data_IF_470288939146
#
_entry.id   IF_470288939146
#
_cell.length_a   1.000
_cell.length_b   1.000
_cell.length_c   1.000
_cell.angle_alpha   90.00
_cell.angle_beta   90.00
_cell.angle_gamma   90.00
#
_symmetry.space_group_name_H-M   'P 1'
#
loop_
_entity.id
_entity.type
_entity.pdbx_description
1 polymer ?
#
# COMPACT_ATOMS: atom_id res chain seq x y z
N UNK A 1 -14.94 5.42 -33.89
CA UNK A 1 -13.66 5.88 -33.09
C UNK A 1 -12.57 4.53 -33.21
N UNK A 2 -10.99 4.70 -32.76
CA UNK A 2 -11.01 3.80 -32.18
C UNK A 2 -10.35 3.47 -30.68
N UNK A 3 -10.44 2.83 -29.89
CA UNK A 3 -10.31 2.34 -28.80
C UNK A 3 -9.04 1.55 -28.64
N UNK A 4 -8.14 1.46 -27.13
CA UNK A 4 -7.26 0.48 -27.00
C UNK A 4 -7.65 0.00 -25.50
N UNK A 5 -7.29 -0.86 -25.11
CA UNK A 5 -7.66 -2.19 -23.68
C UNK A 5 -6.81 -2.57 -23.82
N UNK A 6 -6.38 -2.98 -22.17
CA UNK A 6 -5.70 -3.65 -21.75
C UNK A 6 -5.85 -5.33 -21.92
N UNK A 7 -4.57 -5.79 -22.77
CA UNK A 7 -5.24 -7.54 -23.07
C UNK A 7 -3.53 -8.04 -22.91
N UNK A 8 -3.76 -9.06 -21.98
CA UNK A 8 -2.61 -9.70 -21.47
C UNK A 8 -1.17 -8.48 -21.28
N UNK A 9 -0.07 -8.63 -21.94
CA UNK A 9 1.31 -7.62 -21.65
C UNK A 9 1.02 -6.51 -23.00
N UNK A 10 0.02 -6.50 -23.77
CA UNK A 10 -0.36 -5.33 -24.52
C UNK A 10 -1.39 -4.65 -24.56
N UNK A 11 -1.88 -4.36 -25.68
CA UNK A 11 -3.10 -3.94 -25.90
C UNK A 11 -3.73 -4.07 -27.10
N UNK A 12 -5.51 -4.59 -27.13
CA UNK A 12 -6.18 -5.27 -28.20
C UNK A 12 -6.74 -3.69 -28.54
N UNK A 13 -6.85 -3.20 -29.75
CA UNK A 13 -7.48 -2.12 -30.21
C UNK A 13 -8.82 -2.50 -30.61
N UNK A 14 -10.11 -1.63 -30.54
CA UNK A 14 -11.37 -1.80 -31.26
C UNK A 14 -11.57 -0.90 -32.12
N UNK A 15 -12.54 -0.83 -33.31
CA UNK A 15 -13.33 0.34 -33.38
C UNK A 15 -14.91 0.43 -32.89
N UNK A 16 -14.91 1.37 -31.99
CA UNK A 16 -16.89 1.40 -31.85
C UNK A 16 -17.33 2.98 -32.28
N UNK A 17 -18.56 2.41 -32.39
CA UNK A 17 -19.62 3.53 -33.26
C UNK A 17 -18.76 5.07 -32.27
N UNK A 18 -19.47 6.39 -32.85
CA UNK A 18 -19.02 7.14 -32.56
C UNK A 18 -20.42 8.09 -31.75
N UNK A 19 -21.34 7.01 -31.40
CA UNK A 19 -22.05 7.13 -30.20
C UNK A 19 -21.66 6.42 -28.98
N UNK A 20 -20.66 5.90 -28.91
CA UNK A 20 -19.83 5.27 -27.19
C UNK A 20 -19.76 6.51 -26.18
N UNK A 21 -20.28 5.76 -25.23
CA UNK A 21 -20.01 6.59 -23.85
C UNK A 21 -18.96 6.39 -23.81
N UNK A 22 -17.77 7.26 -23.38
CA UNK A 22 -16.20 6.58 -22.43
C UNK A 22 -15.83 7.33 -21.23
N UNK A 23 -15.72 6.35 -20.05
CA UNK A 23 -15.68 6.50 -18.82
C UNK A 23 -13.88 6.23 -18.59
N UNK A 24 -13.21 6.92 -18.54
CA UNK A 24 -11.48 6.70 -18.04
C UNK A 24 -11.42 6.86 -16.57
N UNK A 25 -11.63 5.87 -15.32
CA UNK A 25 -10.91 6.20 -14.18
C UNK A 25 -9.78 7.04 -14.04
N UNK A 26 -9.80 8.07 -12.87
CA UNK A 26 -8.94 9.20 -13.04
C UNK A 26 -8.57 10.23 -13.91
N UNK A 27 -9.22 9.95 -15.23
CA UNK A 27 -9.44 10.99 -15.76
C UNK A 27 -10.80 11.76 -16.22
N UNK A 28 -11.76 10.86 -16.28
CA UNK A 28 -13.40 11.34 -16.50
C UNK A 28 -14.14 11.98 -14.86
N UNK A 29 -13.07 11.15 -14.07
CA UNK A 29 -13.25 11.73 -12.79
C UNK A 29 -11.99 11.74 -12.06
N UNK A 30 -11.07 12.96 -11.57
CA UNK A 30 -9.66 13.13 -11.52
C UNK A 30 -10.07 12.62 -9.65
N UNK A 31 -8.57 11.46 -9.86
CA UNK A 31 -8.51 11.27 -8.38
C UNK A 31 -7.46 12.06 -8.03
N UNK A 32 -7.72 12.19 -6.41
CA UNK A 32 -6.59 13.01 -6.07
C UNK A 32 -5.34 12.61 -6.33
N UNK A 33 -4.27 14.17 -5.98
CA UNK A 33 -2.88 14.03 -6.60
C UNK A 33 -2.33 12.75 -5.87
N UNK A 34 -1.20 11.73 -6.70
CA UNK A 34 -0.82 10.58 -6.00
C UNK A 34 0.48 11.55 -5.07
N UNK A 35 1.07 10.70 -4.25
CA UNK A 35 2.21 10.69 -3.93
C UNK A 35 3.64 11.06 -4.66
N UNK A 36 4.21 11.79 -4.32
CA UNK A 36 6.07 11.32 -5.11
C UNK A 36 5.82 9.52 -4.89
N UNK A 37 5.97 9.19 -5.96
CA UNK A 37 6.61 7.89 -6.01
C UNK A 37 7.91 7.15 -5.23
N UNK A 38 8.62 7.94 -4.48
CA UNK A 38 9.77 7.94 -4.12
C UNK A 38 9.77 7.58 -2.70
N UNK A 39 11.25 6.83 -2.18
CA UNK A 39 10.94 6.15 -0.87
C UNK A 39 10.49 7.04 0.46
N UNK A 40 11.25 8.50 -0.03
CA UNK A 40 11.42 9.58 1.13
C UNK A 40 9.91 9.82 1.32
N UNK A 41 9.39 10.40 0.55
CA UNK A 41 8.29 10.84 0.55
C UNK A 41 7.17 9.96 1.14
N UNK A 42 6.72 8.67 0.51
CA UNK A 42 6.00 7.39 0.42
C UNK A 42 6.32 7.11 2.33
N UNK A 43 7.50 6.56 2.59
CA UNK A 43 8.27 6.63 3.75
C UNK A 43 7.44 7.41 4.81
N UNK A 44 7.54 8.91 4.95
CA UNK A 44 7.44 10.31 5.74
C UNK A 44 5.80 10.03 5.95
N UNK A 45 4.89 9.79 4.85
CA UNK A 45 3.74 10.06 4.65
C UNK A 45 3.09 8.95 5.33
N UNK A 46 3.44 7.62 5.44
CA UNK A 46 3.28 6.54 5.72
C UNK A 46 3.35 6.52 7.67
N UNK A 47 4.66 7.10 7.94
CA UNK A 47 5.18 7.02 9.40
C UNK A 47 4.01 8.41 10.02
N UNK A 48 4.02 8.87 9.36
CA UNK A 48 3.01 10.29 10.08
C UNK A 48 1.42 9.60 9.99
N UNK A 49 1.07 9.16 8.95
CA UNK A 49 -0.32 8.46 9.31
C UNK A 49 -0.48 7.42 10.54
N UNK A 50 0.74 6.96 10.77
CA UNK A 50 0.83 5.55 12.03
C UNK A 50 1.21 6.52 13.19
N UNK A 51 1.70 7.57 13.28
CA UNK A 51 1.57 8.53 14.14
C UNK A 51 0.16 9.20 14.68
N UNK A 52 -0.36 9.37 14.04
CA UNK A 52 -1.73 10.05 14.18
C UNK A 52 -2.76 9.42 13.26
N UNK A 53 -3.50 7.75 14.54
CA UNK A 53 -4.28 7.12 13.94
C UNK A 53 -5.78 7.83 13.95
N UNK A 54 -6.66 7.21 13.30
CA UNK A 54 -8.24 7.11 13.74
C UNK A 54 -8.94 6.95 14.53
N UNK A 55 -8.77 7.21 16.22
CA UNK A 55 -10.18 6.61 16.82
C UNK A 55 -9.35 5.46 17.65
N UNK A 56 -7.90 5.48 18.04
CA UNK A 56 -7.34 4.26 18.11
C UNK A 56 -6.01 5.14 19.18
N UNK A 57 -5.26 4.63 19.67
CA UNK A 57 -3.52 5.75 20.38
C UNK A 57 -2.96 4.81 19.66
N UNK A 58 -1.39 5.82 18.79
CA UNK A 58 -0.77 5.39 18.44
C UNK A 58 0.46 4.54 18.21
N UNK A 59 0.94 3.85 17.54
CA UNK A 59 1.44 2.24 17.75
C UNK A 59 2.51 2.31 18.79
N UNK A 60 3.16 3.46 19.39
CA UNK A 60 3.93 3.41 20.00
C UNK A 60 3.67 3.58 21.54
N UNK A 61 2.36 3.71 21.60
CA UNK A 61 1.80 3.65 22.64
C UNK A 61 1.42 1.99 23.44
N UNK A 62 0.96 1.52 22.08
CA UNK A 62 0.41 0.08 22.02
C UNK A 62 1.40 -0.86 22.24
N UNK A 63 2.73 -0.99 21.54
CA UNK A 63 4.18 -1.60 21.64
C UNK A 63 4.60 -1.43 22.86
N UNK A 64 5.79 -2.05 23.52
CA UNK A 64 6.70 -1.96 24.36
C UNK A 64 7.47 -3.48 24.94
N UNK A 65 8.39 -3.51 25.50
CA UNK A 65 9.17 -4.84 26.27
C UNK A 65 8.03 -5.64 26.41
N UNK A 66 8.38 -7.15 25.89
CA UNK A 66 7.56 -7.99 26.56
C UNK A 66 6.54 -8.31 25.43
N UNK A 67 6.14 -7.43 24.50
CA UNK A 67 5.10 -7.44 24.01
C UNK A 67 5.60 -8.68 22.61
N UNK A 68 4.32 -9.32 22.07
CA UNK A 68 4.66 -9.88 20.94
C UNK A 68 3.28 -9.23 19.70
N UNK A 69 3.79 -9.24 18.73
CA UNK A 69 3.73 -8.50 17.66
C UNK A 69 3.34 -9.40 16.23
N UNK A 70 2.02 -9.42 15.68
CA UNK A 70 1.72 -10.53 14.20
C UNK A 70 1.69 -9.19 12.88
N UNK A 71 2.86 -8.92 12.23
CA UNK A 71 1.95 -8.16 10.67
C UNK A 71 1.74 -8.57 10.33
N UNK A 72 0.37 -8.88 9.61
CA UNK A 72 -0.36 -9.47 8.81
C UNK A 72 -0.27 -8.79 7.15
N UNK A 73 0.31 -9.53 6.42
CA UNK A 73 1.00 -8.91 5.17
C UNK A 73 0.41 -9.36 3.84
N UNK A 74 -0.29 -8.61 2.42
CA UNK A 74 -1.30 -8.96 1.80
C UNK A 74 -0.47 -10.36 0.89
N UNK A 75 -0.62 -11.39 0.15
CA UNK A 75 0.12 -12.16 -0.09
C UNK A 75 0.54 -11.70 -1.76
N UNK A 76 0.86 -12.73 -3.03
CA UNK A 76 1.80 -11.71 -3.69
C UNK A 76 0.55 -11.25 -5.09
N UNK A 77 -0.76 -11.85 -5.12
CA UNK A 77 -1.49 -11.26 -5.76
C UNK A 77 -1.84 -9.88 -5.76
N UNK A 78 -1.55 -9.82 -4.54
CA UNK A 78 -2.43 -7.72 -4.21
C UNK A 78 -0.66 -6.85 -5.08
N UNK A 79 -0.17 -7.78 -5.90
CA UNK A 79 0.93 -6.77 -5.77
C UNK A 79 2.16 -6.32 -5.25
N UNK A 80 2.82 -5.41 -5.10
CA UNK A 80 3.93 -5.09 -4.18
C UNK A 80 5.47 -5.90 -3.66
N UNK A 81 5.72 -5.93 -4.89
CA UNK A 81 6.96 -6.62 -5.16
C UNK A 81 8.03 -5.57 -5.75
N UNK A 82 7.40 -4.07 -5.90
CA UNK A 82 8.33 -3.01 -6.27
C UNK A 82 8.87 -2.29 -5.08
N UNK A 83 10.19 -1.74 -5.37
CA UNK A 83 10.90 -0.99 -4.24
C UNK A 83 10.26 -0.25 -3.55
N UNK A 84 9.36 0.50 -3.82
CA UNK A 84 8.69 1.68 -2.98
C UNK A 84 7.04 0.94 -2.79
N UNK A 85 6.97 -0.15 -2.47
CA UNK A 85 5.61 -1.09 -2.69
C UNK A 85 5.00 -0.59 -1.14
N UNK A 86 4.26 -0.89 -1.05
CA UNK A 86 3.08 -0.57 0.40
C UNK A 86 3.57 -1.72 1.43
N UNK A 87 4.12 -2.96 1.16
CA UNK A 87 4.26 -3.72 1.70
C UNK A 87 5.55 -3.45 2.46
N UNK A 88 6.62 -3.14 1.57
CA UNK A 88 8.00 -2.74 2.08
C UNK A 88 7.67 -1.32 3.02
N UNK A 89 7.22 -0.22 2.31
CA UNK A 89 7.20 1.08 2.75
C UNK A 89 6.42 0.94 4.64
N UNK A 90 5.16 0.04 4.55
CA UNK A 90 4.62 0.76 5.11
C UNK A 90 5.12 -1.09 6.84
N UNK A 91 5.47 -1.66 6.20
CA UNK A 91 6.38 -3.24 7.46
C UNK A 91 7.51 -2.20 7.98
N UNK A 92 8.10 -1.59 7.19
CA UNK A 92 9.60 -0.52 7.46
C UNK A 92 9.17 0.22 8.29
N UNK A 93 8.10 1.38 8.19
CA UNK A 93 7.52 2.33 9.28
C UNK A 93 7.20 1.74 10.47
N UNK A 94 6.54 0.74 10.32
CA UNK A 94 6.01 -0.13 11.59
C UNK A 94 6.72 -0.55 12.40
N UNK A 95 7.93 -1.28 11.84
CA UNK A 95 9.12 -1.94 12.70
C UNK A 95 9.84 -1.30 13.08
N UNK A 96 9.97 -0.05 12.55
CA UNK A 96 10.55 1.07 12.91
C UNK A 96 9.76 1.94 14.41
N UNK A 97 9.14 1.75 14.49
CA UNK A 97 8.23 2.62 15.52
C UNK A 97 8.29 1.52 16.90
N UNK A 98 7.82 0.17 16.45
CA UNK A 98 8.06 -1.21 17.30
C UNK A 98 9.39 -1.10 17.81
N UNK A 99 10.56 -1.54 17.14
CA UNK A 99 11.99 -1.38 17.75
C UNK A 99 11.84 -0.26 18.70
N UNK A 100 11.65 1.36 18.06
CA UNK A 100 11.72 2.62 19.06
C UNK A 100 11.14 1.87 20.24
N UNK A 101 9.81 1.94 20.28
CA UNK A 101 8.83 1.07 21.88
C UNK A 101 9.62 0.15 22.56
N UNK A 102 10.69 -0.80 21.91
CA UNK A 102 11.16 -1.57 22.70
C UNK A 102 10.91 -3.38 22.65
N UNK A 103 9.93 -3.20 21.90
CA UNK A 103 9.58 -4.49 21.50
C UNK A 103 11.41 -5.19 20.68
N UNK A 104 11.15 -6.82 20.87
CA UNK A 104 12.68 -7.34 20.37
C UNK A 104 12.44 -8.02 19.22
N UNK A 105 12.82 -8.11 18.44
CA UNK A 105 12.85 -8.39 17.07
C UNK A 105 12.60 -10.32 17.25
N UNK A 106 12.46 -10.71 18.06
CA UNK A 106 12.01 -12.35 18.54
C UNK A 106 10.45 -12.30 18.08
N UNK A 107 10.39 -11.15 18.58
CA UNK A 107 8.54 -11.12 19.09
C UNK A 107 7.82 -10.87 17.89
N UNK A 108 8.45 -10.59 16.58
CA UNK A 108 7.74 -10.25 15.59
C UNK A 108 7.59 -10.96 14.15
N UNK A 109 6.42 -11.59 14.43
CA UNK A 109 6.14 -12.41 12.90
C UNK A 109 5.46 -11.74 11.92
N UNK A 110 5.67 -11.85 11.17
CA UNK A 110 5.53 -11.54 9.66
C UNK A 110 4.78 -12.59 9.26
N UNK A 111 3.18 -12.27 8.88
CA UNK A 111 2.35 -13.12 8.75
C UNK A 111 1.88 -13.09 7.27
N UNK A 112 2.44 -14.08 6.40
CA UNK A 112 1.46 -13.86 4.87
C UNK A 112 0.04 -14.41 4.77
N UNK A 113 -0.95 -13.26 4.52
CA UNK A 113 -2.57 -13.92 4.20
C UNK A 113 -2.73 -14.49 2.82
N UNK A 114 -2.56 -15.52 2.71
CA UNK A 114 -2.98 -16.12 1.49
C UNK A 114 -4.08 -16.35 1.31
N UNK A 115 -4.98 -16.43 2.04
CA UNK A 115 -6.71 -16.69 2.17
C UNK A 115 -6.88 -18.11 1.85
N UNK A 116 -7.40 -18.09 0.52
CA UNK A 116 -7.73 -19.74 -0.41
C UNK A 116 -7.55 -19.14 -1.80
#
# INVERSE_FOLDING_TARGET
MKLEFEYGQGLLGAELPDSTDIFIPGETVADPPCLPQDWDSLYAATLASIRNPIGMPPLKELAGPGKSVVIVIPDIVKGGNQPTSHRKVAIRACLDELYAAGVEQKDVLLLFSNGL
#
